data_IF_527809887775
#
_entry.id   IF_527809887775
#
_cell.length_a   1.000
_cell.length_b   1.000
_cell.length_c   1.000
_cell.angle_alpha   90.00
_cell.angle_beta   90.00
_cell.angle_gamma   90.00
#
_symmetry.space_group_name_H-M   'P 1'
#
loop_
_entity.id
_entity.type
_entity.pdbx_description
1 polymer ?
#
# COMPACT_ATOMS: atom_id res chain seq x y z
N UNK A 1 23.52 -12.84 24.00
CA UNK A 1 21.46 -13.08 23.99
C UNK A 1 21.35 -11.54 24.12
N UNK A 2 21.82 -10.53 24.20
CA UNK A 2 21.13 -9.27 25.08
C UNK A 2 21.30 -8.22 23.15
N UNK A 3 22.28 -8.98 22.61
CA UNK A 3 22.02 -7.60 21.38
C UNK A 3 21.51 -8.75 19.76
N UNK A 4 20.55 -10.32 20.20
CA UNK A 4 20.18 -10.59 19.66
C UNK A 4 18.56 -10.20 19.86
N UNK A 5 18.47 -10.00 21.47
CA UNK A 5 16.57 -9.65 21.32
C UNK A 5 16.46 -8.00 20.87
N UNK A 6 17.49 -7.09 20.87
CA UNK A 6 17.74 -6.31 20.61
C UNK A 6 17.29 -6.00 19.40
N UNK A 7 18.21 -6.48 17.93
CA UNK A 7 17.70 -6.78 17.03
C UNK A 7 16.56 -6.84 16.51
N UNK A 8 16.00 -8.09 17.51
CA UNK A 8 14.37 -8.79 17.24
C UNK A 8 13.28 -7.52 17.77
N UNK A 9 13.53 -6.73 19.00
CA UNK A 9 12.88 -6.14 19.48
C UNK A 9 12.64 -4.99 18.40
N UNK A 10 14.33 -3.75 17.66
CA UNK A 10 14.29 -3.27 16.28
C UNK A 10 13.24 -3.83 15.55
N UNK A 11 13.19 -4.93 14.98
CA UNK A 11 13.15 -5.96 13.61
C UNK A 11 11.55 -6.43 14.00
N UNK A 12 10.63 -6.05 15.43
CA UNK A 12 9.43 -6.18 15.54
C UNK A 12 8.31 -4.85 14.90
N UNK A 13 7.08 -5.95 14.40
CA UNK A 13 6.88 -4.96 13.44
C UNK A 13 5.24 -5.32 13.82
N UNK A 14 5.35 -5.27 15.38
CA UNK A 14 4.02 -5.53 16.09
C UNK A 14 2.70 -4.60 16.11
N UNK A 15 2.72 -3.53 15.40
CA UNK A 15 1.38 -2.78 14.90
C UNK A 15 1.06 -3.53 13.67
N UNK A 16 1.94 -4.13 12.70
CA UNK A 16 1.47 -4.45 11.09
C UNK A 16 0.99 -6.07 11.55
N UNK A 17 1.66 -6.70 12.97
CA UNK A 17 1.02 -7.87 12.77
C UNK A 17 -0.32 -8.03 13.28
N UNK A 18 -0.57 -6.80 13.95
CA UNK A 18 -2.13 -6.12 14.98
C UNK A 18 -2.74 -6.02 13.23
N UNK A 19 -2.52 -5.54 12.63
CA UNK A 19 -3.14 -5.35 11.36
C UNK A 19 -3.63 -6.19 10.76
N UNK A 20 -2.30 -7.37 9.65
CA UNK A 20 -2.39 -8.76 9.88
C UNK A 20 -3.69 -9.56 10.06
N UNK A 21 -3.66 -9.56 11.36
CA UNK A 21 -4.41 -10.31 12.42
C UNK A 21 -5.90 -9.90 12.64
N UNK A 22 -6.20 -8.24 12.01
CA UNK A 22 -7.51 -7.79 12.28
C UNK A 22 -8.26 -8.39 11.24
N UNK A 23 -9.88 -8.55 11.76
CA UNK A 23 -10.96 -8.84 11.13
C UNK A 23 -11.03 -8.51 9.71
N UNK A 24 -11.12 -6.99 9.60
CA UNK A 24 -11.20 -6.41 8.63
C UNK A 24 -10.09 -6.84 7.42
N UNK A 25 -9.28 -6.30 7.70
CA UNK A 25 -8.09 -6.66 6.94
C UNK A 25 -8.26 -7.95 6.27
N UNK A 26 -8.46 -9.69 6.94
CA UNK A 26 -8.69 -10.69 6.70
C UNK A 26 -9.87 -10.77 5.75
N UNK A 27 -11.01 -9.63 6.31
CA UNK A 27 -12.04 -9.95 5.21
C UNK A 27 -11.75 -9.14 3.78
N UNK A 28 -11.10 -8.38 4.15
CA UNK A 28 -10.98 -7.11 2.30
C UNK A 28 -9.81 -8.12 1.82
N UNK A 29 -8.82 -8.76 2.53
CA UNK A 29 -8.21 -10.14 1.64
C UNK A 29 -8.84 -11.10 0.67
N UNK A 30 -9.81 -11.57 1.77
CA UNK A 30 -10.74 -12.88 1.22
C UNK A 30 -11.69 -12.25 0.19
N UNK A 31 -11.80 -11.18 0.18
CA UNK A 31 -12.98 -10.20 -0.50
C UNK A 31 -12.39 -9.78 -2.00
N UNK A 32 -10.96 -9.40 -1.66
CA UNK A 32 -10.42 -8.64 -2.74
C UNK A 32 -10.06 -10.25 -4.18
N UNK A 33 -9.21 -11.30 -3.07
CA UNK A 33 -9.49 -12.76 -3.83
C UNK A 33 -10.50 -12.75 -4.58
N UNK A 34 -11.84 -12.83 -3.75
CA UNK A 34 -13.39 -13.62 -4.71
C UNK A 34 -13.12 -12.59 -5.89
N UNK A 35 -12.83 -11.17 -5.62
CA UNK A 35 -13.29 -10.41 -6.61
C UNK A 35 -12.81 -10.56 -8.00
N UNK A 36 -11.60 -11.12 -7.46
CA UNK A 36 -10.34 -10.84 -8.39
C UNK A 36 -9.87 -12.32 -9.01
N UNK A 37 -10.94 -13.58 -9.28
CA UNK A 37 -10.39 -14.53 -9.15
C UNK A 37 -10.14 -15.01 -10.44
N UNK A 38 -12.04 -14.73 -11.60
CA UNK A 38 -11.18 -14.80 -13.11
C UNK A 38 -10.23 -13.61 -13.77
N UNK A 39 -9.74 -12.79 -12.88
CA UNK A 39 -8.90 -11.64 -13.49
C UNK A 39 -7.61 -12.42 -14.07
N UNK A 40 -7.13 -11.62 -15.16
CA UNK A 40 -6.05 -12.86 -15.75
C UNK A 40 -4.94 -11.39 -15.19
N UNK A 41 -5.00 -10.36 -15.18
CA UNK A 41 -3.86 -8.85 -15.03
C UNK A 41 -3.66 -9.41 -13.16
N UNK A 42 -2.79 -8.10 -12.81
CA UNK A 42 -2.54 -7.85 -11.74
C UNK A 42 -3.27 -8.01 -10.48
N UNK A 43 -3.32 -8.50 -9.34
CA UNK A 43 -3.88 -8.95 -8.18
C UNK A 43 -3.22 -8.35 -7.66
N UNK A 44 -4.77 -7.88 -6.67
CA UNK A 44 -4.27 -6.99 -4.87
C UNK A 44 -4.52 -8.11 -3.64
N UNK A 45 -3.20 -8.90 -3.60
CA UNK A 45 -3.18 -9.84 -3.09
C UNK A 45 -2.28 -9.43 -1.91
N UNK A 46 -1.46 -10.64 -0.76
CA UNK A 46 -0.45 -10.15 -0.14
C UNK A 46 0.64 -9.83 -0.57
N UNK A 47 0.96 -10.56 -1.56
CA UNK A 47 2.14 -10.39 -2.38
C UNK A 47 2.73 -9.16 -2.98
N UNK A 48 1.55 -8.52 -3.98
CA UNK A 48 1.93 -7.16 -4.16
C UNK A 48 1.58 -6.33 -2.88
N UNK A 49 0.96 -5.94 -1.96
CA UNK A 49 1.25 -5.11 -0.78
C UNK A 49 2.30 -5.02 0.02
N UNK A 50 2.85 -6.43 -0.34
CA UNK A 50 4.43 -6.64 0.61
C UNK A 50 5.01 -6.24 -0.53
N UNK A 51 5.57 -6.01 -1.79
CA UNK A 51 6.05 -5.22 -2.60
C UNK A 51 5.60 -3.73 -3.02
N UNK A 52 4.82 -2.98 -2.49
CA UNK A 52 4.59 -2.08 -2.61
C UNK A 52 5.16 -1.66 -0.99
N UNK A 53 5.31 -1.94 -0.37
CA UNK A 53 5.96 -2.03 1.38
C UNK A 53 7.26 -1.84 0.88
N UNK A 54 7.61 -2.72 0.57
CA UNK A 54 9.49 -2.88 0.43
C UNK A 54 9.59 -1.56 -0.27
N UNK A 55 9.04 -1.24 -1.90
CA UNK A 55 9.64 -0.47 -2.75
C UNK A 55 9.16 1.09 -2.11
N UNK A 56 8.06 1.24 -1.26
CA UNK A 56 8.31 2.74 -0.32
C UNK A 56 9.20 2.61 0.31
N UNK A 57 9.80 1.45 1.03
CA UNK A 57 10.49 1.52 2.16
C UNK A 57 11.80 2.17 1.54
N UNK A 58 12.44 1.26 0.46
CA UNK A 58 13.42 1.91 -0.42
C UNK A 58 13.22 3.20 -0.66
N UNK A 59 12.48 3.59 -1.16
CA UNK A 59 12.02 5.28 -2.14
C UNK A 59 12.37 5.79 -0.78
N UNK A 60 11.82 5.81 0.83
CA UNK A 60 11.95 6.44 1.62
C UNK A 60 13.03 6.40 2.07
N UNK A 61 14.17 5.65 2.42
CA UNK A 61 15.70 5.86 2.38
C UNK A 61 16.60 6.59 1.28
N UNK A 62 16.12 6.00 -0.15
CA UNK A 62 16.63 7.02 -1.33
C UNK A 62 16.39 8.06 -1.19
N UNK A 63 15.61 8.34 -0.69
CA UNK A 63 14.80 10.23 -0.90
C UNK A 63 15.12 11.11 0.86
N UNK A 64 15.84 10.50 1.74
CA UNK A 64 15.90 10.79 2.43
C UNK A 64 14.93 11.20 3.58
N UNK A 65 13.68 10.27 3.53
CA UNK A 65 12.69 10.71 3.99
C UNK A 65 12.49 10.37 5.54
N UNK A 66 12.02 10.26 6.44
CA UNK A 66 11.57 10.41 8.15
C UNK A 66 10.10 9.21 8.48
N UNK A 67 9.52 8.66 7.73
CA UNK A 67 8.59 7.57 8.30
C UNK A 67 9.05 6.63 9.21
N UNK A 68 8.42 6.67 9.78
CA UNK A 68 8.58 4.96 10.31
C UNK A 68 8.26 3.61 9.53
N UNK A 69 9.13 2.54 9.54
CA UNK A 69 9.07 1.62 9.10
C UNK A 69 7.37 0.77 8.99
N UNK A 70 6.95 0.80 10.17
CA UNK A 70 5.60 0.22 10.20
C UNK A 70 4.43 1.11 10.07
N UNK A 71 4.97 2.39 9.76
CA UNK A 71 3.90 3.51 9.06
C UNK A 71 4.01 3.50 7.54
N UNK A 72 5.14 3.22 6.95
CA UNK A 72 5.03 2.90 5.27
C UNK A 72 4.69 1.10 5.30
N UNK A 73 4.88 0.39 6.11
CA UNK A 73 3.87 -0.95 5.96
C UNK A 73 2.47 -0.92 6.28
N UNK A 74 1.97 0.03 7.12
CA UNK A 74 0.42 0.41 7.19
C UNK A 74 0.04 0.47 5.81
N UNK A 75 0.82 1.90 5.22
CA UNK A 75 0.53 2.29 4.06
C UNK A 75 0.18 1.24 2.85
N UNK A 76 0.53 0.22 2.78
CA UNK A 76 1.07 -0.49 1.68
C UNK A 76 0.13 -1.23 2.13
N UNK A 77 -0.56 -2.04 3.18
CA UNK A 77 -0.84 -3.11 3.06
C UNK A 77 -2.78 -2.76 3.20
N UNK A 78 -2.27 -1.27 3.57
CA UNK A 78 -4.53 -0.75 3.85
C UNK A 78 -4.39 -0.04 2.13
N UNK A 79 -3.67 -0.07 1.23
CA UNK A 79 -3.85 1.34 -0.13
C UNK A 79 -5.23 0.88 -0.59
N UNK A 80 -5.20 -0.48 -1.03
CA UNK A 80 -5.98 -1.21 -1.89
C UNK A 80 -6.44 -2.33 -1.34
N UNK A 81 -7.12 -2.54 0.14
CA UNK A 81 -8.16 -3.52 1.30
C UNK A 81 -9.49 -3.14 0.78
N UNK A 82 -9.55 -2.39 0.24
CA UNK A 82 -11.01 -2.24 0.20
C UNK A 82 -11.14 -2.25 -1.66
N UNK A 83 -10.63 -2.74 -2.27
CA UNK A 83 -10.70 -2.81 -3.90
C UNK A 83 -11.82 -3.79 -4.50
N UNK A 84 -12.08 -4.65 -3.68
CA UNK A 84 -13.45 -5.62 -3.74
C UNK A 84 -15.00 -4.68 -3.81
N UNK A 85 -14.98 -3.44 -3.14
CA UNK A 85 -16.30 -2.22 -3.32
C UNK A 85 -16.08 -2.02 -4.73
N UNK A 86 -15.00 -1.61 -5.26
CA UNK A 86 -15.06 -0.85 -6.34
C UNK A 86 -15.76 -2.12 -7.77
N UNK A 87 -15.10 -3.54 -7.66
CA UNK A 87 -16.09 -3.83 -8.97
C UNK A 87 -17.27 -4.40 -8.12
N UNK A 88 -17.12 -4.78 -7.15
CA UNK A 88 -19.14 -4.95 -7.03
C UNK A 88 -19.76 -3.98 -6.62
N UNK A 89 -19.49 -2.68 -6.27
CA UNK A 89 -20.53 -1.35 -6.48
C UNK A 89 -20.35 -0.13 -6.95
N UNK A 90 -18.63 -0.09 -7.80
CA UNK A 90 -18.50 0.79 -8.17
C UNK A 90 -17.54 2.13 -7.07
N UNK A 91 -17.86 1.59 -6.06
CA UNK A 91 -17.09 2.73 -4.91
C UNK A 91 -15.58 2.58 -5.45
N UNK A 92 -14.88 4.23 -5.46
CA UNK A 92 -13.85 4.53 -5.55
C UNK A 92 -12.73 3.69 -4.43
N UNK A 93 -12.02 2.76 -5.02
CA UNK A 93 -11.16 2.03 -4.08
C UNK A 93 -10.50 2.71 -3.03
N UNK A 94 -9.83 3.98 -3.30
CA UNK A 94 -9.54 4.45 -2.77
C UNK A 94 -9.82 5.18 -1.36
N UNK A 95 -11.25 5.12 -1.32
CA UNK A 95 -12.35 5.95 -0.68
C UNK A 95 -12.97 4.63 0.09
N UNK A 96 -12.80 3.16 -0.45
CA UNK A 96 -13.62 2.15 0.24
C UNK A 96 -12.51 1.46 1.16
N UNK A 97 -10.78 1.88 0.73
CA UNK A 97 -9.76 1.55 1.15
C UNK A 97 -9.78 2.30 2.81
N UNK A 98 -9.56 3.58 2.57
CA UNK A 98 -9.08 4.96 3.38
C UNK A 98 -10.40 4.41 4.40
N UNK A 99 -11.71 4.37 4.28
CA UNK A 99 -12.93 3.93 5.51
C UNK A 99 -12.60 2.82 5.85
N UNK A 100 -11.44 1.62 5.31
CA UNK A 100 -11.45 0.66 6.23
C UNK A 100 -9.87 0.32 7.13
N UNK A 101 -9.11 0.87 6.48
CA UNK A 101 -8.27 1.33 7.39
C UNK A 101 -8.11 2.16 8.47
N UNK A 102 -8.98 3.48 8.42
CA UNK A 102 -8.83 4.22 9.25
C UNK A 102 -9.63 3.14 10.91
N UNK A 103 -10.83 2.44 10.85
CA UNK A 103 -11.16 1.60 11.92
C UNK A 103 -9.65 0.76 12.19
N UNK A 104 -8.94 0.19 11.19
CA UNK A 104 -8.03 -0.80 11.51
C UNK A 104 -7.18 0.33 12.26
N UNK A 105 -6.69 1.70 11.92
CA UNK A 105 -5.58 1.97 12.34
C UNK A 105 -5.66 2.57 13.76
N UNK A 106 -7.10 3.14 14.02
CA UNK A 106 -7.60 3.53 15.56
C UNK A 106 -7.37 2.24 16.50
N UNK A 107 -7.55 0.96 15.92
CA UNK A 107 -7.73 -0.50 16.89
C UNK A 107 -6.19 -1.41 16.76
N UNK A 108 -5.28 -0.43 16.28
CA UNK A 108 -3.88 -1.34 16.14
C UNK A 108 -2.87 0.02 16.40
N UNK A 109 -3.22 0.81 17.67
CA UNK A 109 -2.16 1.45 18.22
C UNK A 109 -1.30 2.83 16.86
N UNK A 110 -1.71 3.01 15.69
CA UNK A 110 -1.03 4.20 15.17
C UNK A 110 -1.91 5.65 15.91
N UNK A 111 -0.73 6.58 15.75
CA UNK A 111 -1.58 8.24 16.32
C UNK A 111 -2.00 8.76 15.64
N UNK A 112 -2.45 9.90 16.15
CA UNK A 112 -3.49 10.31 15.23
C UNK A 112 -2.61 10.89 13.46
N UNK A 113 -1.05 11.30 14.16
CA UNK A 113 -0.41 12.07 13.43
C UNK A 113 -0.05 10.87 12.26
N UNK A 114 0.17 9.91 12.55
CA UNK A 114 0.28 8.56 11.96
C UNK A 114 -0.80 8.29 10.82
N UNK A 115 -1.73 8.18 11.60
CA UNK A 115 -2.92 7.88 10.81
C UNK A 115 -3.79 8.72 9.61
N UNK A 116 -3.62 10.28 10.13
CA UNK A 116 -3.88 11.36 9.07
C UNK A 116 -2.52 11.43 7.81
N UNK A 117 -1.80 10.89 8.06
CA UNK A 117 -0.81 10.42 6.78
C UNK A 117 -0.89 9.28 6.03
N UNK A 118 -1.03 8.48 6.72
CA UNK A 118 -1.60 7.17 5.94
C UNK A 118 -3.08 7.40 5.36
N UNK A 119 -3.90 7.90 5.62
CA UNK A 119 -4.98 8.02 5.42
C UNK A 119 -5.42 8.87 4.08
N UNK A 120 -4.52 9.73 4.18
CA UNK A 120 -4.21 10.61 3.79
C UNK A 120 -3.58 10.24 1.99
N UNK A 121 -2.26 9.72 2.13
CA UNK A 121 -1.59 8.48 1.30
C UNK A 121 -2.27 8.12 0.45
N UNK A 122 -3.48 7.04 1.42
CA UNK A 122 -4.58 6.56 0.24
C UNK A 122 -5.10 6.95 -0.33
N UNK A 123 -5.88 7.69 0.41
CA UNK A 123 -6.78 8.56 -0.33
C UNK A 123 -6.13 9.58 -1.71
N UNK A 124 -5.07 9.70 -1.92
CA UNK A 124 -4.60 10.08 -2.90
C UNK A 124 -3.79 9.64 -3.87
N UNK A 125 -3.44 8.44 -3.89
CA UNK A 125 -2.51 7.73 -4.21
C UNK A 125 -3.24 7.42 -6.05
N UNK A 126 -4.00 7.55 -6.47
CA UNK A 126 -4.56 8.22 -7.63
C UNK A 126 -4.71 9.30 -8.23
N UNK A 127 -4.77 10.56 -7.95
CA UNK A 127 -4.36 11.89 -7.61
C UNK A 127 -3.22 12.10 -8.40
N UNK A 128 -3.08 13.05 -9.01
CA UNK A 128 -1.56 13.32 -9.51
C UNK A 128 -0.98 14.87 -8.63
N UNK A 129 0.01 14.95 -8.12
CA UNK A 129 1.09 15.53 -7.29
C UNK A 129 0.31 16.95 -7.05
N UNK A 130 -0.12 17.89 -7.97
CA UNK A 130 -0.83 18.97 -8.46
C UNK A 130 -2.08 19.26 -7.25
N UNK A 131 -3.06 18.15 -7.09
CA UNK A 131 -4.05 18.52 -6.20
C UNK A 131 -3.30 18.24 -4.45
N UNK A 132 -2.01 18.18 -4.18
CA UNK A 132 -1.81 17.10 -2.77
C UNK A 132 -0.61 18.47 -2.32
N UNK A 133 -0.32 19.94 -3.43
CA UNK A 133 0.09 21.00 -2.66
C UNK A 133 -0.18 21.46 -1.25
N UNK A 134 -1.26 21.50 -0.74
CA UNK A 134 -1.98 22.12 0.54
C UNK A 134 -1.75 21.43 1.77
N UNK A 135 -1.54 20.02 1.15
CA UNK A 135 -1.45 18.96 2.93
C UNK A 135 -0.59 18.73 3.16
N UNK A 136 0.18 19.57 3.45
CA UNK A 136 2.26 19.62 4.54
C UNK A 136 2.79 18.50 3.64
N UNK A 137 4.19 18.96 3.74
CA UNK A 137 5.03 18.15 3.34
C UNK A 137 5.29 16.55 3.59
N UNK A 138 5.27 16.12 4.66
CA UNK A 138 5.22 14.76 5.31
C UNK A 138 4.02 14.24 4.53
N UNK A 139 2.62 14.11 4.82
CA UNK A 139 1.59 13.54 3.85
C UNK A 139 1.69 13.43 2.86
N UNK A 140 2.47 14.64 1.74
CA UNK A 140 2.81 14.39 0.09
C UNK A 140 3.56 13.41 0.12
N UNK A 141 4.89 13.34 1.08
CA UNK A 141 5.90 12.35 0.87
C UNK A 141 5.57 10.91 0.63
N UNK A 142 4.73 10.67 1.85
CA UNK A 142 4.14 9.17 2.13
C UNK A 142 2.74 8.84 0.77
N UNK A 143 2.07 10.01 0.06
CA UNK A 143 1.62 9.72 -1.02
C UNK A 143 2.25 9.42 -2.07
N UNK A 144 3.44 10.24 -2.44
CA UNK A 144 4.58 10.16 -4.02
C UNK A 144 5.37 8.90 -3.15
N UNK A 145 5.74 8.21 -2.43
CA UNK A 145 6.43 7.11 -2.21
C UNK A 145 5.48 5.54 -2.10
N UNK A 146 3.87 5.91 -2.21
CA UNK A 146 3.26 4.96 -2.24
C UNK A 146 2.68 5.23 -4.17
N UNK A 147 2.29 5.90 -4.20
CA UNK A 147 2.03 6.08 -5.75
C UNK A 147 2.78 5.57 -6.42
N UNK A 148 4.49 5.64 -6.44
CA UNK A 148 5.29 5.60 -7.18
C UNK A 148 5.87 3.33 -7.10
N UNK A 149 5.54 3.37 -5.60
CA UNK A 149 5.67 1.53 -5.19
C UNK A 149 4.61 1.20 -6.05
N UNK A 150 3.39 1.12 -5.46
CA UNK A 150 2.34 0.70 -6.46
C UNK A 150 2.72 0.47 -7.90
N UNK A 151 2.77 1.41 -9.02
CA UNK A 151 3.00 1.39 -9.92
C UNK A 151 4.21 0.73 -10.33
N UNK A 152 5.67 0.56 -9.64
CA UNK A 152 6.23 -0.16 -10.08
C UNK A 152 6.84 -1.16 -9.25
N UNK A 153 5.89 -1.60 -8.19
CA UNK A 153 5.59 -3.24 -7.89
C UNK A 153 5.20 -4.24 -9.44
N UNK A 154 5.03 -3.80 -10.05
CA UNK A 154 3.97 -4.63 -10.98
C UNK A 154 5.31 -5.14 -12.01
N UNK A 155 5.23 -6.67 -12.06
CA UNK A 155 6.24 -7.14 -13.04
C UNK A 155 5.72 -7.20 -14.06
N UNK A 156 5.67 -6.22 -15.26
CA UNK A 156 4.87 -6.10 -16.75
C UNK A 156 5.58 -7.24 -17.64
N UNK A 157 7.23 -7.26 -17.32
CA UNK A 157 8.17 -8.28 -18.00
C UNK A 157 8.20 -9.35 -17.93
N UNK A 158 7.45 -9.80 -17.01
CA UNK A 158 6.97 -11.23 -16.66
C UNK A 158 5.57 -11.60 -16.84
N UNK A 159 4.80 -10.70 -16.68
CA UNK A 159 3.34 -10.94 -17.00
C UNK A 159 2.88 -11.73 -18.07
N UNK A 160 2.41 -12.82 -17.96
CA UNK A 160 1.78 -14.11 -19.36
C UNK A 160 0.39 -12.92 -19.98
N UNK A 161 0.08 -12.10 -19.00
CA UNK A 161 -1.42 -11.03 -19.50
C UNK A 161 -0.99 -9.60 -19.82
N UNK A 162 0.30 -9.48 -20.43
CA UNK A 162 0.72 -8.42 -20.97
C UNK A 162 0.64 -8.15 -22.20
N UNK A 163 0.15 -8.56 -23.14
CA UNK A 163 -0.78 -8.17 -24.79
C UNK A 163 -1.99 -7.78 -24.86
N UNK A 164 -2.52 -8.29 -23.40
CA UNK A 164 -4.15 -8.10 -23.90
C UNK A 164 -4.46 -7.08 -22.06
N UNK A 165 -3.18 -6.15 -21.39
CA UNK A 165 -3.13 -5.63 -20.60
C UNK A 165 -3.42 -3.75 -20.88
N UNK A 166 -4.31 -3.04 -20.70
CA UNK A 166 -4.71 -1.81 -21.25
C UNK A 166 -3.94 -0.81 -20.67
N UNK A 167 -3.18 -1.23 -19.97
CA UNK A 167 -1.85 0.17 -19.80
C UNK A 167 -1.53 0.37 -21.13
N UNK A 168 -1.14 1.72 -20.93
CA UNK A 168 0.26 2.15 -22.15
C UNK A 168 1.62 1.93 -21.93
N UNK A 169 2.25 1.61 -23.25
CA UNK A 169 3.34 0.54 -22.95
C UNK A 169 4.33 1.54 -21.84
N UNK A 170 3.74 3.00 -22.02
CA UNK A 170 4.81 3.70 -21.21
C UNK A 170 4.65 3.85 -19.40
N UNK A 171 3.25 3.11 -18.92
CA UNK A 171 2.92 3.07 -17.71
C UNK A 171 3.66 1.29 -17.79
N UNK A 172 3.76 0.30 -18.40
CA UNK A 172 4.58 -1.44 -18.11
C UNK A 172 5.41 -1.28 -17.81
N UNK A 173 5.87 -1.71 -16.93
CA UNK A 173 7.42 -1.76 -16.23
C UNK A 173 8.09 -3.10 -17.16
N UNK A 174 8.99 -2.31 -18.26
CA UNK A 174 9.76 -3.36 -19.21
C UNK A 174 11.20 -3.94 -18.71
N UNK A 175 11.58 -3.78 -17.31
CA UNK A 175 12.37 -3.69 -17.25
C UNK A 175 12.70 -4.13 -15.62
N UNK A 176 13.93 -5.06 -15.20
CA UNK A 176 14.15 -4.67 -13.78
C UNK A 176 14.43 -3.56 -12.91
N UNK A 177 13.62 -2.66 -12.56
CA UNK A 177 14.29 -1.18 -11.76
C UNK A 177 15.12 -1.32 -10.34
N UNK A 178 14.09 -2.11 -9.22
CA UNK A 178 14.85 -2.23 -8.08
C UNK A 178 14.37 -3.68 -7.67
#
# INVERSE_FOLDING_TARGET
MEIKRKLEEQRSMQRIWKIYEHPLFIEGLVKNKDAEKERIFCHHDMNHFLDVARLMYIFSMERGYAFGKEEIYATALLHDIGKWQQYKAGVPHEIASAEIAKRILEETGFTKEESDRILFAILSHRSNAEETENAGQDKWQLAEILYDADKISRACYTCPAEKDCNWSGEKKNQKIIW
#
